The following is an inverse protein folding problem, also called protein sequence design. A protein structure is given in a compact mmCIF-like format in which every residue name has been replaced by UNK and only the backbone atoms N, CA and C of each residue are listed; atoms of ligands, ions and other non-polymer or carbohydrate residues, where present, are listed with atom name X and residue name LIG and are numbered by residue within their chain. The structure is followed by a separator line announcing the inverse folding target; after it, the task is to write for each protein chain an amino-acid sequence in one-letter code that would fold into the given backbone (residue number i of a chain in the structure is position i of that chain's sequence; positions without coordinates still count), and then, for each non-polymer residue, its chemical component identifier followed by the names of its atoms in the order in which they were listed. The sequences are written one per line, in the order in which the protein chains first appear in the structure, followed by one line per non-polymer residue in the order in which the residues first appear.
data_IF_395164281222
#
_entry.id   IF_395164281222
#
_cell.length_a   1.000
_cell.length_b   1.000
_cell.length_c   1.000
_cell.angle_alpha   90.00
_cell.angle_beta   90.00
_cell.angle_gamma   90.00
#
_symmetry.space_group_name_H-M   'P 1'
#
loop_
_entity.id
_entity.type
_entity.pdbx_description
1 polymer ?
#
# COMPACT_ATOMS: atom_id res chain seq x y z
N UNK A 1 -15.55 -16.32 -8.12
CA UNK A 1 -15.82 -16.15 -9.83
C UNK A 1 -14.26 -16.32 -10.35
N UNK A 2 -13.87 -17.50 -11.51
CA UNK A 2 -12.77 -17.80 -11.76
C UNK A 2 -12.30 -16.35 -12.58
N UNK A 3 -10.45 -16.04 -12.62
CA UNK A 3 -10.43 -14.81 -13.54
C UNK A 3 -10.47 -15.24 -15.08
N UNK A 4 -11.05 -16.53 -15.34
CA UNK A 4 -11.24 -16.40 -16.86
C UNK A 4 -13.18 -15.93 -17.11
N UNK A 5 -13.74 -16.42 -16.30
CA UNK A 5 -14.82 -15.92 -16.39
C UNK A 5 -15.10 -14.25 -15.79
N UNK A 6 -14.55 -13.36 -15.29
CA UNK A 6 -14.54 -12.14 -15.00
C UNK A 6 -14.17 -11.16 -16.35
N UNK A 7 -13.13 -12.03 -17.48
CA UNK A 7 -12.86 -11.43 -18.79
C UNK A 7 -13.82 -11.93 -19.43
N UNK A 8 -14.41 -13.09 -19.40
CA UNK A 8 -15.76 -12.96 -20.04
C UNK A 8 -16.85 -12.29 -19.81
N UNK A 9 -16.87 -12.09 -18.95
CA UNK A 9 -18.24 -10.99 -18.08
C UNK A 9 -17.97 -9.61 -19.11
N UNK A 10 -16.39 -9.42 -18.25
CA UNK A 10 -16.25 -8.06 -18.77
C UNK A 10 -16.38 -7.29 -20.21
N UNK A 11 -15.60 -8.45 -21.13
CA UNK A 11 -15.49 -8.92 -22.54
C UNK A 11 -17.37 -8.44 -23.25
N UNK A 12 -18.26 -9.24 -22.56
CA UNK A 12 -19.64 -9.57 -22.64
C UNK A 12 -20.84 -8.10 -22.76
N UNK A 13 -20.09 -7.35 -21.34
CA UNK A 13 -20.98 -6.19 -21.00
C UNK A 13 -20.23 -5.22 -21.65
N UNK A 14 -19.20 -5.07 -22.28
CA UNK A 14 -18.43 -3.82 -22.61
C UNK A 14 -19.12 -4.24 -24.37
N UNK A 15 -19.02 -5.54 -24.97
CA UNK A 15 -19.93 -5.47 -26.42
C UNK A 15 -21.45 -5.28 -26.11
N UNK A 16 -22.10 -4.94 -24.74
CA UNK A 16 -23.32 -4.52 -24.82
C UNK A 16 -23.99 -3.22 -24.34
N UNK A 17 -22.50 -2.44 -24.09
CA UNK A 17 -22.37 -1.30 -23.69
C UNK A 17 -22.04 -0.47 -25.54
N UNK A 18 -21.19 -0.86 -26.39
CA UNK A 18 -20.55 -1.08 -27.37
C UNK A 18 -22.69 -0.99 -27.98
N UNK A 19 -22.87 -2.04 -28.06
CA UNK A 19 -24.08 -2.11 -29.13
C UNK A 19 -25.61 -1.06 -28.54
N UNK A 20 -25.32 -0.62 -27.43
CA UNK A 20 -26.11 0.39 -26.42
C UNK A 20 -26.15 1.99 -26.82
N UNK A 21 -24.62 2.05 -27.22
CA UNK A 21 -24.15 3.18 -27.68
C UNK A 21 -24.48 3.58 -29.26
N UNK A 22 -24.42 2.47 -29.90
CA UNK A 22 -24.56 2.47 -31.48
C UNK A 22 -26.08 2.75 -31.13
N UNK A 23 -26.71 1.73 -30.34
CA UNK A 23 -28.54 2.07 -30.78
C UNK A 23 -28.99 2.92 -30.20
N UNK A 24 -28.30 3.73 -29.77
CA UNK A 24 -28.22 5.51 -29.13
C UNK A 24 -28.24 5.78 -30.01
N UNK A 25 -27.27 6.08 -31.03
CA UNK A 25 -26.73 6.73 -32.27
C UNK A 25 -27.38 6.30 -33.08
N UNK A 26 -28.08 5.37 -33.08
CA UNK A 26 -29.28 5.10 -34.68
C UNK A 26 -30.86 5.78 -33.61
N UNK A 27 -30.72 5.79 -32.74
CA UNK A 27 -32.23 6.48 -32.31
C UNK A 27 -32.14 7.65 -32.27
N UNK A 28 -30.92 8.52 -32.31
CA UNK A 28 -30.88 10.02 -32.21
C UNK A 28 -30.71 10.28 -34.29
N UNK A 29 -30.67 9.30 -34.67
CA UNK A 29 -30.62 9.57 -36.59
C UNK A 29 -32.20 9.45 -36.51
N UNK A 30 -32.98 8.40 -36.02
CA UNK A 30 -34.45 7.52 -36.37
C UNK A 30 -35.26 8.70 -35.09
N UNK A 31 -35.05 9.61 -35.07
CA UNK A 31 -36.43 10.33 -34.40
C UNK A 31 -37.47 10.57 -34.97
N UNK A 32 -38.22 9.51 -35.48
CA UNK A 32 -39.41 8.95 -35.34
C UNK A 32 -39.97 7.34 -35.18
N UNK A 33 -40.72 7.01 -34.34
CA UNK A 33 -41.81 6.17 -34.27
C UNK A 33 -41.42 5.48 -32.77
N UNK A 34 -42.19 5.48 -31.92
CA UNK A 34 -43.00 4.19 -31.00
C UNK A 34 -41.63 3.77 -30.52
N UNK A 35 -41.23 3.67 -29.30
CA UNK A 35 -41.02 2.83 -28.06
C UNK A 35 -41.54 2.07 -27.31
N UNK A 36 -42.48 0.86 -27.65
CA UNK A 36 -42.82 -0.03 -26.52
C UNK A 36 -41.56 0.36 -25.10
N UNK A 37 -42.30 0.37 -23.76
CA UNK A 37 -41.73 -0.04 -22.79
C UNK A 37 -41.35 -1.02 -22.64
N UNK A 38 -40.15 -1.49 -22.97
CA UNK A 38 -40.16 -3.12 -22.65
C UNK A 38 -39.04 -3.49 -21.48
N UNK A 39 -39.70 -3.77 -20.50
CA UNK A 39 -39.39 -3.65 -19.03
C UNK A 39 -38.28 -4.66 -18.56
N UNK A 40 -38.64 -5.73 -19.50
CA UNK A 40 -37.69 -7.02 -19.31
C UNK A 40 -36.28 -6.74 -19.62
N UNK A 41 -36.19 -5.93 -20.68
CA UNK A 41 -34.50 -5.91 -21.31
C UNK A 41 -33.89 -4.81 -20.13
N UNK A 42 -34.77 -3.96 -20.25
CA UNK A 42 -34.60 -3.00 -18.84
C UNK A 42 -33.88 -3.99 -17.38
N UNK A 43 -34.22 -4.95 -16.89
CA UNK A 43 -34.73 -5.64 -15.60
C UNK A 43 -33.09 -6.10 -16.15
N UNK A 44 -33.00 -6.99 -17.30
CA UNK A 44 -32.03 -7.44 -17.28
C UNK A 44 -30.81 -6.96 -17.32
N UNK A 45 -30.44 -5.73 -17.86
CA UNK A 45 -29.54 -4.46 -17.97
C UNK A 45 -29.15 -4.34 -16.14
N UNK A 46 -30.17 -4.50 -15.74
CA UNK A 46 -29.91 -4.00 -13.94
C UNK A 46 -29.26 -4.74 -13.15
N UNK A 47 -29.70 -6.22 -13.75
CA UNK A 47 -29.00 -7.16 -13.06
C UNK A 47 -27.25 -7.78 -13.37
N UNK A 48 -27.57 -7.44 -14.59
CA UNK A 48 -25.82 -7.29 -15.12
C UNK A 48 -25.40 -5.94 -14.43
N UNK A 49 -25.57 -5.36 -13.86
CA UNK A 49 -25.20 -4.01 -13.47
C UNK A 49 -24.59 -4.32 -12.16
N UNK A 50 -25.56 -4.89 -11.56
CA UNK A 50 -25.46 -5.43 -10.16
C UNK A 50 -24.15 -6.39 -9.97
N UNK A 51 -24.50 -7.30 -10.96
CA UNK A 51 -23.36 -8.61 -10.70
C UNK A 51 -22.41 -7.83 -11.09
N UNK A 52 -22.18 -6.89 -11.87
CA UNK A 52 -20.35 -7.01 -12.37
C UNK A 52 -20.42 -5.33 -11.17
N UNK A 53 -21.00 -4.88 -10.43
CA UNK A 53 -20.66 -4.15 -9.11
C UNK A 53 -19.68 -4.68 -7.82
N UNK A 54 -20.97 -6.05 -7.89
CA UNK A 54 -20.25 -6.97 -7.02
C UNK A 54 -19.30 -7.79 -7.32
N UNK A 55 -18.70 -7.99 -8.33
CA UNK A 55 -17.69 -8.52 -9.19
C UNK A 55 -16.47 -7.93 -9.20
N UNK A 56 -16.45 -6.23 -9.15
CA UNK A 56 -15.78 -5.72 -9.08
C UNK A 56 -15.26 -5.25 -7.46
N UNK A 57 -16.38 -4.98 -6.68
CA UNK A 57 -16.11 -4.84 -5.36
C UNK A 57 -15.39 -6.02 -4.69
N UNK A 58 -15.78 -7.19 -5.13
CA UNK A 58 -15.08 -8.29 -4.63
C UNK A 58 -13.79 -8.09 -5.21
N UNK A 59 -13.35 -7.77 -6.30
CA UNK A 59 -11.52 -8.30 -6.80
C UNK A 59 -11.26 -6.53 -6.36
N UNK A 60 -9.95 -6.65 -5.74
CA UNK A 60 -9.34 -5.73 -5.28
C UNK A 60 -8.56 -4.48 -6.02
N UNK A 61 -8.35 -5.10 -7.42
CA UNK A 61 -7.45 -4.27 -8.60
C UNK A 61 -7.88 -4.91 -10.00
N UNK A 62 -8.86 -3.44 -10.28
CA UNK A 62 -9.03 -3.58 -11.93
C UNK A 62 -8.53 -3.83 -13.10
N UNK A 63 -6.82 -3.98 -12.68
CA UNK A 63 -5.83 -4.18 -13.61
C UNK A 63 -5.33 -4.82 -13.26
N UNK A 64 -4.36 -5.42 -13.79
CA UNK A 64 -3.19 -6.93 -13.45
C UNK A 64 -2.14 -6.22 -12.91
N UNK A 65 -1.41 -6.70 -11.37
CA UNK A 65 -0.19 -6.13 -10.62
C UNK A 65 0.66 -6.61 -11.73
N UNK A 66 1.40 -6.11 -12.29
CA UNK A 66 2.75 -6.62 -12.83
C UNK A 66 3.89 -7.08 -11.99
N UNK A 67 4.13 -7.52 -11.47
CA UNK A 67 5.17 -7.76 -10.60
C UNK A 67 6.65 -7.43 -11.19
N UNK A 68 7.14 -5.70 -10.55
CA UNK A 68 8.52 -5.09 -10.72
C UNK A 68 9.10 -6.78 -10.29
N UNK A 69 10.83 -6.84 -11.22
CA UNK A 69 11.50 -7.28 -10.57
C UNK A 69 11.95 -6.57 -9.65
N UNK A 70 12.29 -7.20 -8.01
CA UNK A 70 12.76 -6.82 -6.94
C UNK A 70 14.19 -7.35 -7.00
N UNK A 71 15.16 -6.82 -6.09
CA UNK A 71 16.30 -7.47 -6.00
C UNK A 71 16.37 -7.94 -4.11
N UNK A 72 16.53 -9.32 -3.84
CA UNK A 72 16.51 -9.61 -2.74
C UNK A 72 17.62 -8.91 -2.26
N UNK A 73 18.96 -8.63 -2.51
CA UNK A 73 20.37 -8.83 -2.09
C UNK A 73 20.67 -7.66 -1.26
N UNK A 74 19.94 -6.66 -0.86
CA UNK A 74 20.02 -5.59 -0.31
C UNK A 74 19.13 -5.72 1.16
N UNK A 75 18.83 -6.73 1.71
CA UNK A 75 18.22 -7.55 3.10
C UNK A 75 20.05 -7.96 3.79
N UNK A 76 20.29 -8.17 2.81
CA UNK A 76 21.69 -8.93 3.37
C UNK A 76 22.80 -7.83 3.87
N UNK A 77 22.96 -6.72 2.62
CA UNK A 77 23.80 -5.58 2.66
C UNK A 77 23.34 -4.82 3.79
N UNK A 78 22.57 -4.94 4.44
CA UNK A 78 21.98 -4.29 6.07
C UNK A 78 23.40 -4.44 6.58
N UNK A 79 23.55 -5.58 6.72
CA UNK A 79 24.16 -6.55 7.83
C UNK A 79 25.81 -6.58 7.54
N UNK A 80 25.92 -6.84 5.98
CA UNK A 80 27.28 -6.64 5.41
C UNK A 80 28.07 -5.42 5.19
N UNK A 81 27.43 -4.26 4.65
CA UNK A 81 27.63 -2.84 4.96
C UNK A 81 28.82 -2.51 6.08
N UNK A 82 29.77 -1.75 5.60
CA UNK A 82 31.20 -1.24 6.67
C UNK A 82 30.46 -0.08 6.96
N UNK A 83 30.66 0.03 7.74
CA UNK A 83 29.99 1.24 9.21
C UNK A 83 30.19 2.67 8.30
N UNK A 84 31.09 3.07 7.61
CA UNK A 84 30.97 4.67 6.69
C UNK A 84 29.91 4.26 5.75
N UNK A 85 29.95 2.93 4.53
CA UNK A 85 28.50 3.22 4.17
C UNK A 85 27.32 2.86 4.50
N UNK A 86 27.22 2.48 5.60
CA UNK A 86 26.20 2.17 6.57
C UNK A 86 25.42 3.30 6.64
N UNK A 87 26.65 4.22 7.78
CA UNK A 87 26.09 5.88 8.11
C UNK A 87 25.95 6.66 7.02
N UNK A 88 26.48 6.41 5.77
CA UNK A 88 25.83 7.55 4.51
C UNK A 88 24.50 7.43 4.62
N UNK A 89 24.42 5.84 4.26
CA UNK A 89 22.52 5.69 4.05
C UNK A 89 21.81 5.86 5.10
N UNK A 90 22.02 5.37 6.76
CA UNK A 90 21.03 5.51 7.63
C UNK A 90 21.06 6.79 8.44
N UNK A 91 22.32 7.58 8.06
CA UNK A 91 22.61 8.64 9.00
C UNK A 91 22.69 8.52 10.42
N UNK A 92 22.80 6.86 10.68
CA UNK A 92 23.24 6.30 11.87
C UNK A 92 24.59 5.38 11.96
N UNK A 93 25.30 5.57 13.36
CA UNK A 93 26.65 4.55 13.23
C UNK A 93 25.85 2.95 13.54
N UNK A 94 26.66 2.14 13.04
CA UNK A 94 25.59 0.81 13.64
C UNK A 94 25.49 0.64 15.22
N UNK A 95 26.68 1.24 15.76
CA UNK A 95 26.27 0.95 17.88
C UNK A 95 24.90 1.75 17.86
N UNK A 96 24.37 2.68 17.08
CA UNK A 96 23.04 3.48 17.37
C UNK A 96 21.97 2.62 16.34
N UNK A 97 22.24 2.36 15.54
CA UNK A 97 21.55 1.74 15.01
C UNK A 97 20.89 0.18 15.69
N UNK A 98 21.89 -0.47 16.43
CA UNK A 98 21.51 -1.61 17.73
C UNK A 98 21.09 -1.22 18.78
N UNK A 99 21.52 -0.41 19.48
CA UNK A 99 20.38 0.88 20.52
C UNK A 99 19.28 0.73 20.07
N UNK A 100 18.89 1.67 19.16
CA UNK A 100 17.01 1.32 18.29
C UNK A 100 17.22 -0.05 18.18
N UNK A 101 17.36 -0.40 17.40
CA UNK A 101 16.60 -2.04 17.35
C UNK A 101 16.43 -2.41 18.42
N UNK A 102 17.50 -2.68 19.49
CA UNK A 102 17.13 -3.49 20.93
C UNK A 102 16.07 -2.57 21.68
N UNK A 103 15.73 -0.98 21.55
CA UNK A 103 14.99 -0.62 22.33
C UNK A 103 13.71 -0.49 21.52
N UNK A 104 13.23 -0.89 20.11
CA UNK A 104 11.82 -0.95 19.21
C UNK A 104 11.69 -2.58 19.49
N UNK A 105 12.50 -3.24 19.50
CA UNK A 105 11.99 -4.84 18.85
C UNK A 105 11.17 -5.19 19.49
N UNK A 106 10.86 -5.19 20.76
CA UNK A 106 9.66 -5.54 21.93
C UNK A 106 8.43 -4.63 21.90
N UNK A 107 8.37 -3.64 21.05
CA UNK A 107 7.25 -2.58 21.22
C UNK A 107 6.21 -3.32 20.45
N UNK A 108 4.73 -2.60 21.06
CA UNK A 108 3.83 -3.19 20.72
C UNK A 108 3.09 -3.08 18.93
N UNK A 109 3.71 -2.16 18.30
CA UNK A 109 3.39 -1.49 17.29
C UNK A 109 3.73 -2.69 16.31
N UNK A 110 5.00 -3.37 16.62
CA UNK A 110 5.84 -4.69 15.63
C UNK A 110 5.43 -6.08 16.31
N UNK A 111 4.48 -6.28 17.17
CA UNK A 111 3.94 -7.08 17.70
C UNK A 111 2.45 -7.35 16.79
N UNK A 112 2.62 -8.90 16.21
CA UNK A 112 1.80 -9.30 15.04
C UNK A 112 0.71 -9.18 15.72
N UNK A 113 -0.47 -8.33 15.00
CA UNK A 113 -1.85 -8.47 15.74
C UNK A 113 -2.46 -10.08 16.19
N UNK A 114 -2.63 -10.59 15.28
CA UNK A 114 -2.95 -12.15 15.47
C UNK A 114 -1.98 -12.95 15.22
N UNK A 115 -1.69 -13.82 16.28
CA UNK A 115 -0.78 -15.15 16.78
C UNK A 115 -1.37 -16.48 15.58
N UNK A 116 -1.38 -15.82 14.55
CA UNK A 116 -1.52 -16.74 13.77
C UNK A 116 -1.91 -16.16 12.28
N UNK A 117 -1.40 -14.53 11.93
CA UNK A 117 -1.50 -14.12 10.58
C UNK A 117 -0.54 -14.99 9.79
N UNK A 118 -1.16 -15.06 8.68
CA UNK A 118 -1.03 -15.51 7.52
C UNK A 118 0.82 -15.69 6.66
N UNK A 119 0.80 -14.24 7.18
CA UNK A 119 2.18 -13.22 7.18
C UNK A 119 3.13 -12.49 8.07
N UNK A 120 3.97 -13.20 8.57
CA UNK A 120 4.36 -12.15 9.91
C UNK A 120 5.28 -11.12 9.66
N UNK A 121 4.87 -10.10 10.16
CA UNK A 121 5.86 -8.40 10.27
C UNK A 121 7.04 -8.79 9.37
N UNK A 122 7.10 -7.69 8.54
CA UNK A 122 9.11 -8.06 8.24
C UNK A 122 9.53 -7.24 9.27
N UNK A 123 11.05 -7.84 9.40
CA UNK A 123 11.91 -7.54 10.69
C UNK A 123 12.27 -5.83 10.89
N UNK A 124 12.02 -6.08 11.50
CA UNK A 124 12.28 -4.40 12.86
C UNK A 124 13.43 -3.96 12.12
N UNK A 125 14.52 -4.64 12.02
CA UNK A 125 15.44 -4.09 11.47
C UNK A 125 15.22 -3.13 10.05
N UNK A 126 14.67 -4.19 9.68
CA UNK A 126 14.57 -3.52 7.71
C UNK A 126 13.57 -2.51 8.28
N UNK A 127 12.41 -2.29 9.17
CA UNK A 127 11.54 -1.29 8.95
C UNK A 127 12.06 0.10 9.34
N UNK A 128 13.18 -0.33 10.40
CA UNK A 128 14.28 1.00 11.37
C UNK A 128 14.79 1.42 10.31
N UNK A 129 15.78 0.77 9.56
CA UNK A 129 16.80 1.16 8.12
C UNK A 129 15.95 2.17 7.06
N UNK A 130 14.60 1.40 6.39
CA UNK A 130 14.05 2.12 5.82
C UNK A 130 14.09 3.36 5.72
N UNK A 131 13.00 3.41 7.80
CA UNK A 131 12.70 4.48 7.87
C UNK A 131 13.87 6.05 7.92
N UNK A 132 15.23 5.37 8.26
CA UNK A 132 15.90 6.03 8.57
C UNK A 132 17.10 6.55 7.33
N UNK A 133 16.94 5.60 6.40
CA UNK A 133 16.97 6.11 4.94
C UNK A 133 16.61 7.27 4.31
N UNK A 134 15.26 6.97 4.85
CA UNK A 134 14.20 7.86 4.02
C UNK A 134 13.98 9.00 4.53
N UNK A 135 14.32 9.41 6.05
CA UNK A 135 14.85 10.83 6.30
C UNK A 135 16.50 11.64 6.15
N UNK A 136 17.20 10.33 5.81
CA UNK A 136 18.57 10.96 5.50
C UNK A 136 18.58 11.16 3.91
N UNK A 137 17.53 11.02 3.31
CA UNK A 137 17.74 11.15 2.23
C UNK A 137 17.05 12.66 1.20
N UNK A 138 17.53 13.57 1.14
CA UNK A 138 17.20 14.47 0.65
C UNK A 138 16.67 14.74 -0.49
N UNK A 139 15.27 15.04 -0.46
CA UNK A 139 14.21 15.24 -1.91
C UNK A 139 14.15 13.93 -3.19
N UNK A 140 15.34 14.26 -3.87
CA UNK A 140 15.86 13.31 -5.04
C UNK A 140 15.77 12.07 -4.55
N UNK A 141 16.54 11.63 -3.20
CA UNK A 141 17.15 10.27 -3.07
C UNK A 141 16.41 9.42 -2.16
N UNK A 142 14.66 9.99 -1.85
CA UNK A 142 13.70 9.28 -1.41
C UNK A 142 12.74 8.53 -2.84
N UNK A 143 13.27 8.51 -3.33
CA UNK A 143 12.38 7.63 -4.71
C UNK A 143 11.85 6.47 -4.10
N UNK A 144 9.84 6.02 -3.74
CA UNK A 144 9.20 5.01 -3.45
C UNK A 144 9.80 3.93 -4.20
N UNK A 145 10.23 3.97 -5.30
CA UNK A 145 10.74 2.93 -6.45
C UNK A 145 12.30 2.28 -5.91
N UNK A 146 12.93 3.36 -5.68
CA UNK A 146 14.72 3.20 -5.19
C UNK A 146 14.46 1.94 -3.43
N UNK A 147 13.46 2.23 -2.71
CA UNK A 147 12.86 1.21 -1.63
C UNK A 147 12.63 -0.02 -2.17
N UNK A 148 11.62 0.25 -2.96
CA UNK A 148 10.67 -0.83 -3.58
C UNK A 148 11.69 -2.22 -4.41
N UNK A 149 12.79 -1.78 -5.20
CA UNK A 149 14.03 -2.17 -5.59
C UNK A 149 14.95 -2.79 -4.24
N UNK A 150 15.66 -2.04 -3.82
CA UNK A 150 16.29 -2.37 -2.71
C UNK A 150 15.99 -3.36 -1.75
N UNK A 151 15.02 -3.04 -1.09
CA UNK A 151 14.26 -3.79 0.13
C UNK A 151 13.35 -4.88 -0.01
N UNK A 152 12.96 -5.01 -1.25
CA UNK A 152 11.84 -5.67 -2.08
C UNK A 152 10.84 -6.16 -1.10
N UNK A 153 10.19 -4.78 -1.14
CA UNK A 153 9.23 -4.18 -0.51
C UNK A 153 8.07 -3.80 -1.53
N UNK A 154 6.38 -3.68 -0.92
CA UNK A 154 5.83 -3.10 -1.85
C UNK A 154 5.36 -1.81 -1.49
N UNK A 155 5.49 -0.83 -2.78
CA UNK A 155 5.22 0.96 -2.46
C UNK A 155 4.72 1.31 -1.65
N UNK A 156 3.73 0.91 -0.89
CA UNK A 156 2.63 1.19 0.25
C UNK A 156 3.51 0.69 1.50
N UNK A 157 4.26 -0.10 1.23
CA UNK A 157 4.67 -0.19 2.38
C UNK A 157 5.70 0.45 3.37
N UNK A 158 6.49 1.88 2.28
CA UNK A 158 7.64 2.35 2.40
C UNK A 158 6.63 3.36 4.15
N UNK A 159 5.76 3.85 3.50
CA UNK A 159 5.05 4.71 4.54
C UNK A 159 4.83 4.14 5.90
N UNK A 160 4.26 3.10 5.50
CA UNK A 160 3.69 2.15 6.35
C UNK A 160 4.50 1.58 7.63
N UNK A 161 6.12 1.12 7.08
CA UNK A 161 7.27 1.07 8.28
C UNK A 161 7.76 2.88 8.66
N UNK A 162 7.44 3.77 7.91
CA UNK A 162 8.15 5.04 8.26
C UNK A 162 7.00 5.38 9.85
N UNK A 163 5.58 5.22 9.31
CA UNK A 163 4.67 5.20 10.51
C UNK A 163 4.59 4.43 11.40
N UNK A 164 4.69 3.17 11.47
CA UNK A 164 5.32 2.18 12.61
C UNK A 164 6.65 2.47 13.64
N UNK A 165 7.27 2.53 12.93
CA UNK A 165 8.92 3.29 13.33
C UNK A 165 8.51 4.44 14.35
N UNK A 166 8.31 5.41 13.44
CA UNK A 166 8.00 7.25 14.47
C UNK A 166 6.78 6.88 14.86
N UNK A 167 5.72 5.56 15.30
CA UNK A 167 5.08 5.85 16.48
C UNK A 167 5.86 5.31 17.71
N UNK A 168 6.46 4.55 17.07
CA UNK A 168 7.04 3.59 18.32
C UNK A 168 8.24 4.60 19.07
N UNK A 169 8.82 5.47 18.64
CA UNK A 169 10.04 6.15 18.65
C UNK A 169 9.29 7.73 19.73
N UNK A 170 7.87 7.63 19.21
CA UNK A 170 6.98 8.60 19.71
C UNK A 170 6.89 8.02 21.25
N UNK A 171 6.46 6.97 21.70
CA UNK A 171 6.30 6.28 22.64
C UNK A 171 7.33 6.04 23.83
N UNK A 172 8.57 6.12 23.54
CA UNK A 172 9.59 6.64 23.83
C UNK A 172 10.43 7.60 23.91
N UNK A 173 9.59 8.46 23.22
CA UNK A 173 9.91 9.75 23.34
C UNK A 173 9.75 10.67 25.25
N UNK A 174 8.96 10.45 25.34
CA UNK A 174 8.46 11.27 26.57
C UNK A 174 9.17 10.38 28.02
N UNK A 175 10.01 9.01 27.74
CA UNK A 175 11.13 8.73 29.24
C UNK A 175 12.24 9.00 28.58
N UNK A 176 12.60 10.00 27.67
CA UNK A 176 13.85 10.49 27.17
C UNK A 176 14.03 11.80 27.47
N UNK A 177 12.96 12.47 26.92
CA UNK A 177 12.76 13.71 26.76
C UNK A 177 11.26 14.78 28.17
N UNK A 178 11.85 14.83 29.48
CA UNK A 178 11.22 15.53 30.17
C UNK A 178 11.14 16.90 29.51
N UNK A 179 10.19 17.66 28.78
CA UNK A 179 9.88 18.73 28.79
C UNK A 179 9.79 19.28 30.28
N UNK A 180 10.68 20.15 30.89
CA UNK A 180 10.56 20.68 32.10
C UNK A 180 9.21 21.39 32.24
N UNK A 181 7.73 20.35 32.69
CA UNK A 181 6.75 21.62 33.48
C UNK A 181 7.37 22.38 34.48
N UNK A 182 7.49 23.17 33.98
CA UNK A 182 7.85 24.08 35.07
C UNK A 182 6.15 24.45 36.49
N UNK A 183 6.07 23.33 36.61
CA UNK A 183 5.02 24.03 37.95
C UNK A 183 5.23 25.25 38.65
N UNK A 184 4.45 26.09 38.00
CA UNK A 184 4.23 27.28 38.64
C UNK A 184 3.32 27.14 39.86
N UNK A 185 3.95 26.93 40.79
CA UNK A 185 3.15 26.66 42.14
C UNK A 185 2.68 28.36 42.29
N UNK A 186 1.37 28.87 41.73
CA UNK A 186 0.82 29.81 42.46
C UNK A 186 0.28 30.13 43.96
N UNK A 187 1.47 30.28 44.47
CA UNK A 187 0.65 30.75 45.87
C UNK A 187 -0.02 31.46 46.18
#
# INVERSE_FOLDING_TARGET
MSPSDFQKLRNATTDVIFQLVKAREVREISSADDVEDDQDTTNDLLRHRVTLRNALDSVRYSVPHVNVARSSAHHRTLYELGDEVFRTFTRVNKATFYILLDLLRDDVVFRSRNRGARKPQRDVAIQLAVTLERYGAYGNGNSVAQFVRNYNIGAGTVPTYVRRVQKALLRYYTSFVALTSYVVSCG
#
